data_IF_116486155013
#
_entry.id   IF_116486155013
#
_cell.length_a   1.000
_cell.length_b   1.000
_cell.length_c   1.000
_cell.angle_alpha   90.00
_cell.angle_beta   90.00
_cell.angle_gamma   90.00
#
_symmetry.space_group_name_H-M   'P 1'
#
loop_
_entity.id
_entity.type
_entity.pdbx_description
1 polymer ?
#
# COMPACT_ATOMS: atom_id res chain seq x y z
N UNK A 1 -14.50 -4.85 -50.92
CA UNK A 1 -13.75 -5.85 -49.96
C UNK A 1 -15.13 -6.50 -49.33
N UNK A 2 -14.61 -8.01 -49.24
CA UNK A 2 -15.67 -8.98 -49.23
C UNK A 2 -16.40 -8.83 -47.54
N UNK A 3 -17.32 -9.08 -47.68
CA UNK A 3 -18.21 -8.91 -46.60
C UNK A 3 -17.53 -9.72 -45.24
N UNK A 4 -16.82 -11.10 -45.63
CA UNK A 4 -16.26 -11.81 -44.68
C UNK A 4 -15.02 -10.82 -44.39
N UNK A 5 -14.64 -10.80 -44.89
CA UNK A 5 -13.70 -9.78 -44.68
C UNK A 5 -13.62 -8.36 -43.69
N UNK A 6 -14.56 -8.02 -43.76
CA UNK A 6 -14.99 -6.70 -42.95
C UNK A 6 -14.98 -7.01 -41.74
N UNK A 7 -16.34 -8.20 -41.51
CA UNK A 7 -16.36 -8.81 -40.16
C UNK A 7 -15.46 -9.09 -39.88
N UNK A 8 -14.25 -9.62 -39.87
CA UNK A 8 -13.02 -10.22 -39.20
C UNK A 8 -12.16 -8.96 -38.99
N UNK A 9 -11.93 -8.16 -39.99
CA UNK A 9 -11.11 -7.06 -39.10
C UNK A 9 -12.06 -6.67 -37.94
N UNK A 10 -13.17 -6.39 -38.19
CA UNK A 10 -13.92 -5.81 -36.73
C UNK A 10 -13.73 -6.04 -35.99
N UNK A 11 -14.02 -7.52 -35.60
CA UNK A 11 -13.72 -8.29 -34.51
C UNK A 11 -12.06 -8.22 -34.11
N UNK A 12 -11.27 -8.32 -35.14
CA UNK A 12 -10.19 -8.32 -34.68
C UNK A 12 -9.23 -7.03 -33.64
N UNK A 13 -10.21 -5.76 -34.46
CA UNK A 13 -10.12 -4.63 -33.40
C UNK A 13 -10.79 -4.34 -32.14
N UNK A 14 -12.35 -5.10 -31.98
CA UNK A 14 -12.96 -4.86 -30.98
C UNK A 14 -12.26 -5.89 -29.62
N UNK A 15 -11.23 -6.74 -30.37
CA UNK A 15 -10.25 -7.90 -29.16
C UNK A 15 -9.13 -7.10 -29.19
N UNK A 16 -8.52 -6.37 -29.78
CA UNK A 16 -7.41 -5.88 -29.89
C UNK A 16 -7.53 -4.55 -28.67
N UNK A 17 -9.11 -3.75 -28.78
CA UNK A 17 -9.69 -2.87 -27.72
C UNK A 17 -9.18 -3.33 -26.32
N UNK A 18 -10.27 -4.04 -26.47
CA UNK A 18 -10.84 -5.24 -24.87
C UNK A 18 -9.02 -5.65 -24.21
N UNK A 19 -8.46 -6.31 -24.81
CA UNK A 19 -7.06 -6.73 -24.37
C UNK A 19 -6.24 -5.70 -23.90
N UNK A 20 -6.27 -4.48 -24.79
CA UNK A 20 -5.79 -3.19 -24.13
C UNK A 20 -7.05 -2.63 -22.87
N UNK A 21 -7.64 -2.59 -22.92
CA UNK A 21 -8.52 -2.16 -21.54
C UNK A 21 -8.26 -3.22 -20.46
N UNK A 22 -8.38 -4.28 -20.82
CA UNK A 22 -8.12 -5.33 -19.31
C UNK A 22 -6.70 -5.12 -18.67
N UNK A 23 -5.70 -4.85 -19.99
CA UNK A 23 -4.19 -4.67 -19.14
C UNK A 23 -4.04 -3.82 -18.20
N UNK A 24 -4.61 -2.66 -18.82
CA UNK A 24 -4.57 -1.37 -18.62
C UNK A 24 -5.40 -1.77 -16.88
N UNK A 25 -6.32 -2.21 -16.94
CA UNK A 25 -7.16 -2.33 -15.97
C UNK A 25 -6.05 -3.02 -14.72
N UNK A 26 -5.55 -4.19 -14.84
CA UNK A 26 -5.17 -5.03 -14.28
C UNK A 26 -3.61 -4.30 -13.79
N UNK A 27 -3.19 -3.83 -14.65
CA UNK A 27 -1.77 -2.76 -14.12
C UNK A 27 -2.32 -1.85 -13.26
N UNK A 28 -3.19 -1.01 -13.16
CA UNK A 28 -3.50 0.04 -12.87
C UNK A 28 -4.12 -0.43 -10.92
N UNK A 29 -5.13 -1.55 -11.35
CA UNK A 29 -5.15 -2.49 -9.88
C UNK A 29 -3.73 -3.12 -9.25
N UNK A 30 -2.96 -3.43 -9.99
CA UNK A 30 -1.85 -4.05 -9.40
C UNK A 30 -0.68 -2.99 -8.64
N UNK A 31 -0.70 -1.87 -9.61
CA UNK A 31 -0.18 -0.73 -9.09
C UNK A 31 -0.84 0.00 -7.50
N UNK A 32 -2.15 0.09 -7.25
CA UNK A 32 -3.02 0.29 -5.91
C UNK A 32 -2.62 -0.99 -5.20
N UNK A 33 -2.63 -2.19 -5.90
CA UNK A 33 -2.52 -2.77 -4.31
C UNK A 33 -1.12 -2.73 -3.53
N UNK A 34 0.01 -2.34 -4.31
CA UNK A 34 1.04 -2.56 -4.14
C UNK A 34 1.34 -0.98 -2.94
N UNK A 35 0.73 -0.38 -3.82
CA UNK A 35 0.85 1.04 -2.34
C UNK A 35 0.22 1.02 -1.63
N UNK A 36 -0.97 0.29 -1.60
CA UNK A 36 -1.39 0.00 -0.20
C UNK A 36 -0.96 -1.02 0.66
N UNK A 37 -0.61 -2.03 -0.11
CA UNK A 37 0.50 -3.11 0.96
C UNK A 37 1.96 -2.41 1.64
N UNK A 38 2.59 -1.27 0.64
CA UNK A 38 3.74 -1.30 1.13
C UNK A 38 3.15 0.18 2.40
N UNK A 39 1.96 1.03 2.50
CA UNK A 39 1.63 1.60 3.03
C UNK A 39 0.95 1.35 3.90
N UNK A 40 0.52 0.09 4.57
CA UNK A 40 0.17 -0.73 5.70
C UNK A 40 0.95 -1.81 6.38
N UNK A 41 2.15 -2.31 5.71
CA UNK A 41 3.57 -3.12 6.05
C UNK A 41 4.42 -1.76 6.86
N UNK A 42 4.34 -0.43 6.12
CA UNK A 42 5.26 0.40 6.60
C UNK A 42 4.23 1.35 7.91
N UNK A 43 3.09 1.15 8.01
CA UNK A 43 2.28 0.93 9.47
C UNK A 43 2.28 0.43 10.01
N UNK A 44 2.60 -0.89 9.98
CA UNK A 44 2.77 -1.74 10.76
C UNK A 44 3.97 -1.80 11.41
N UNK A 45 5.17 -1.61 11.11
CA UNK A 45 6.57 -1.55 11.48
C UNK A 45 6.10 -0.52 12.14
N UNK A 46 6.33 0.48 11.78
CA UNK A 46 6.23 1.50 13.18
C UNK A 46 5.40 1.62 14.15
N UNK A 47 4.59 0.86 13.99
CA UNK A 47 3.33 0.32 15.66
C UNK A 47 4.02 -0.41 16.06
N UNK A 48 4.81 -1.88 15.49
CA UNK A 48 5.85 -2.36 16.32
C UNK A 48 6.90 -2.40 16.62
N UNK A 49 7.66 -1.31 16.36
CA UNK A 49 9.02 -0.25 16.96
C UNK A 49 8.47 0.23 17.99
N UNK A 50 7.41 0.98 18.40
CA UNK A 50 6.06 1.60 19.69
C UNK A 50 6.23 0.96 20.53
N UNK A 51 5.27 -0.50 20.01
CA UNK A 51 4.90 -1.46 20.95
C UNK A 51 6.52 -2.34 21.73
N UNK A 52 7.65 -2.36 20.43
CA UNK A 52 8.46 -2.82 21.25
C UNK A 52 9.45 -1.93 22.05
N UNK A 53 9.35 -0.65 22.03
CA UNK A 53 9.76 0.13 22.11
C UNK A 53 9.12 1.06 23.96
N UNK A 54 7.93 0.90 23.88
CA UNK A 54 7.00 0.85 25.20
C UNK A 54 7.36 -0.90 26.34
N UNK A 55 7.47 -1.77 25.54
CA UNK A 55 7.71 -3.06 26.25
C UNK A 55 8.96 -3.10 27.02
N UNK A 56 10.04 -2.42 26.62
CA UNK A 56 11.21 -2.18 27.41
C UNK A 56 11.53 -1.79 28.99
N UNK A 57 11.98 -2.69 29.65
CA UNK A 57 11.88 -2.68 31.47
C UNK A 57 12.67 -1.72 32.11
N UNK A 58 13.10 -0.89 31.06
CA UNK A 58 14.10 0.26 31.89
C UNK A 58 13.00 1.68 31.96
N UNK A 59 11.51 1.52 31.29
CA UNK A 59 10.98 2.45 31.55
C UNK A 59 10.73 3.99 31.51
N UNK A 60 11.98 4.28 29.94
CA UNK A 60 12.90 5.39 29.53
C UNK A 60 11.87 6.01 28.83
N UNK A 61 11.59 7.22 28.67
CA UNK A 61 11.09 8.11 27.40
C UNK A 61 11.90 7.97 26.21
N UNK A 62 10.59 7.41 25.14
CA UNK A 62 11.42 7.54 23.88
C UNK A 62 10.81 8.23 22.89
N UNK A 63 11.72 8.75 22.05
CA UNK A 63 10.93 9.88 20.93
C UNK A 63 10.66 8.63 19.70
N UNK A 64 9.14 9.89 19.19
CA UNK A 64 8.39 8.92 18.49
C UNK A 64 8.05 10.10 16.88
N UNK A 65 7.97 9.79 15.77
CA UNK A 65 8.52 11.25 14.93
C UNK A 65 7.43 10.76 14.00
N UNK A 66 6.53 11.63 13.74
CA UNK A 66 6.16 11.46 12.54
C UNK A 66 6.15 12.95 11.43
N UNK A 67 7.20 12.80 10.27
CA UNK A 67 7.72 13.94 9.66
C UNK A 67 8.87 14.49 10.33
N UNK A 68 8.62 15.98 10.37
CA UNK A 68 9.23 16.72 11.36
C UNK A 68 8.82 17.22 12.45
N UNK A 69 7.44 16.29 13.25
CA UNK A 69 7.10 16.56 14.38
C UNK A 69 7.78 15.37 15.44
N UNK A 70 7.73 15.47 16.94
CA UNK A 70 9.29 15.09 17.70
C UNK A 70 7.59 14.86 19.04
N UNK A 71 7.63 13.48 19.75
CA UNK A 71 6.92 13.63 20.69
C UNK A 71 7.52 12.58 21.47
N UNK A 72 8.27 13.07 22.79
CA UNK A 72 8.60 11.51 23.55
C UNK A 72 7.36 10.86 24.14
N UNK A 73 7.17 9.77 23.99
CA UNK A 73 6.06 9.02 24.71
C UNK A 73 7.06 8.14 25.59
N UNK A 74 5.35 7.91 26.99
CA UNK A 74 6.52 6.36 28.20
C UNK A 74 5.37 5.73 28.05
N UNK A 75 5.50 4.55 28.34
CA UNK A 75 4.63 3.57 28.77
C UNK A 75 3.90 4.45 30.10
N UNK A 76 2.30 4.48 29.97
CA UNK A 76 1.53 4.81 30.47
C UNK A 76 1.45 3.47 32.04
N UNK A 77 1.83 2.42 32.28
CA UNK A 77 2.29 1.45 33.23
C UNK A 77 3.71 1.75 33.64
N UNK A 78 4.78 2.52 33.24
CA UNK A 78 5.47 3.04 33.91
C UNK A 78 5.87 4.40 34.90
N UNK A 79 4.31 5.08 34.73
CA UNK A 79 4.30 6.25 35.14
C UNK A 79 3.60 5.92 36.48
N UNK A 80 3.27 4.73 37.26
CA UNK A 80 2.68 4.46 38.22
C UNK A 80 3.62 3.81 38.58
N UNK A 81 5.12 3.24 38.56
CA UNK A 81 5.85 2.48 38.94
C UNK A 81 6.99 3.21 39.98
#
# INVERSE_FOLDING_TARGET
>A
MDKQKILITVLIIIVVAFTIYTAKNFFDSYVSSMIDFSYNSGYADAVSDIISAAQNEECEAFPVFIGKDKVNIINVDCVWK
#
